data_IF_399080561173
#
_entry.id   IF_399080561173
#
_cell.length_a   1.000
_cell.length_b   1.000
_cell.length_c   1.000
_cell.angle_alpha   90.00
_cell.angle_beta   90.00
_cell.angle_gamma   90.00
#
_symmetry.space_group_name_H-M   'P 1'
#
loop_
_entity.id
_entity.type
_entity.pdbx_description
1 polymer ?
#
# COMPACT_ATOMS: atom_id res chain seq x y z
N UNK A 1 18.97 30.89 64.85
CA UNK A 1 18.27 32.02 64.19
C UNK A 1 17.58 31.42 62.91
N UNK A 2 16.48 30.89 63.14
CA UNK A 2 15.24 31.08 62.18
C UNK A 2 15.24 31.37 60.87
N UNK A 3 14.73 31.11 60.40
CA UNK A 3 13.20 30.94 59.46
C UNK A 3 13.55 30.14 58.46
N UNK A 4 12.09 29.12 58.48
CA UNK A 4 11.29 28.21 57.56
C UNK A 4 10.21 29.43 56.98
N UNK A 5 10.62 29.33 55.87
CA UNK A 5 9.17 29.50 55.09
C UNK A 5 8.71 27.89 53.96
N UNK A 6 7.67 27.45 54.84
CA UNK A 6 6.85 27.09 53.56
C UNK A 6 6.52 27.66 52.63
N UNK A 7 5.51 27.13 51.69
CA UNK A 7 4.75 27.78 50.40
C UNK A 7 4.24 26.74 49.98
N UNK A 8 2.83 26.09 50.32
CA UNK A 8 2.01 25.43 49.96
C UNK A 8 1.44 25.89 48.17
N UNK A 9 1.07 24.78 47.74
CA UNK A 9 -0.52 24.67 47.40
C UNK A 9 0.20 24.42 45.70
N UNK A 10 -0.63 23.98 44.95
CA UNK A 10 -1.90 23.67 44.21
C UNK A 10 -2.03 22.74 43.91
N UNK A 11 -2.75 21.51 44.20
CA UNK A 11 -3.71 20.06 43.12
C UNK A 11 -4.36 20.80 42.56
N UNK A 12 -4.23 20.54 41.11
CA UNK A 12 -4.88 20.98 39.73
C UNK A 12 -5.08 19.41 39.35
N UNK A 13 -6.05 18.55 39.61
CA UNK A 13 -6.94 17.69 38.98
C UNK A 13 -7.59 17.68 37.87
N UNK A 14 -6.66 17.72 36.57
CA UNK A 14 -7.51 17.11 35.39
C UNK A 14 -7.86 16.63 35.33
N UNK A 15 -9.20 15.75 35.13
CA UNK A 15 -10.10 15.33 35.17
C UNK A 15 -10.36 14.90 33.75
N UNK A 16 -9.43 14.48 33.02
CA UNK A 16 -9.22 13.54 31.65
C UNK A 16 -10.70 12.14 31.07
N UNK A 17 -11.47 12.85 30.82
CA UNK A 17 -12.51 12.38 30.28
C UNK A 17 -12.26 11.35 29.19
N UNK A 18 -12.21 10.24 29.50
CA UNK A 18 -12.09 9.28 28.64
C UNK A 18 -13.46 8.74 28.22
N UNK A 19 -13.50 9.94 26.84
CA UNK A 19 -14.64 8.73 25.98
C UNK A 19 -13.63 8.01 25.26
N UNK A 20 -14.37 6.23 25.45
CA UNK A 20 -14.01 5.24 25.06
C UNK A 20 -14.37 4.93 23.36
N UNK A 21 -13.17 5.11 22.85
CA UNK A 21 -13.43 4.54 21.03
C UNK A 21 -12.95 3.52 21.15
N UNK A 22 -13.75 2.09 21.29
CA UNK A 22 -13.61 0.98 20.43
C UNK A 22 -13.31 0.68 19.15
N UNK A 23 -12.43 1.11 18.61
CA UNK A 23 -12.15 1.17 17.30
C UNK A 23 -10.81 0.02 17.31
N UNK A 24 -11.08 -1.26 16.46
CA UNK A 24 -10.31 -1.96 16.25
C UNK A 24 -9.44 -1.46 15.08
N UNK A 25 -8.37 -0.46 15.48
CA UNK A 25 -7.24 -0.24 14.16
C UNK A 25 -6.48 -1.62 13.83
N UNK A 26 -6.65 -2.15 12.92
CA UNK A 26 -5.63 -2.93 12.91
C UNK A 26 -4.11 -2.42 12.58
N UNK A 27 -3.42 -2.05 13.10
CA UNK A 27 -2.21 -1.45 13.08
C UNK A 27 -1.02 -2.25 12.08
N UNK A 28 -0.97 -2.40 10.24
CA UNK A 28 -0.23 -2.56 10.09
C UNK A 28 1.01 -2.33 10.01
N UNK A 29 2.11 -3.31 10.64
CA UNK A 29 3.22 -2.45 11.14
C UNK A 29 4.25 -1.94 9.71
N UNK A 30 3.99 -0.56 9.61
CA UNK A 30 4.78 -0.26 8.43
C UNK A 30 6.54 -0.29 9.18
N UNK A 31 7.29 -0.84 7.88
CA UNK A 31 8.97 -0.87 7.63
C UNK A 31 9.44 0.58 8.62
N UNK A 32 9.46 1.08 9.14
CA UNK A 32 9.90 2.44 9.07
C UNK A 32 11.75 2.56 8.24
N UNK A 33 11.14 3.23 6.92
CA UNK A 33 11.70 3.49 6.13
C UNK A 33 12.36 5.22 6.88
N UNK A 34 13.51 5.23 7.07
CA UNK A 34 13.94 6.52 7.65
C UNK A 34 13.82 7.90 6.48
N UNK A 35 12.67 8.92 7.40
CA UNK A 35 12.40 10.00 6.79
C UNK A 35 11.31 10.53 5.83
N UNK A 36 10.23 8.99 5.98
CA UNK A 36 9.14 9.13 5.45
C UNK A 36 8.36 9.66 6.64
N UNK A 37 7.73 11.25 6.65
CA UNK A 37 6.88 11.46 7.63
C UNK A 37 5.78 11.25 7.00
N UNK A 38 5.31 10.42 8.37
CA UNK A 38 3.67 9.54 8.25
C UNK A 38 3.11 10.91 8.43
N UNK A 39 2.38 10.98 7.64
CA UNK A 39 0.94 11.70 7.46
C UNK A 39 -0.33 10.94 7.89
N UNK A 40 -0.86 11.13 9.26
CA UNK A 40 -1.78 10.74 9.44
C UNK A 40 -3.07 10.29 8.47
N UNK A 41 -3.58 9.10 8.28
CA UNK A 41 -4.48 8.74 7.56
C UNK A 41 -5.38 9.66 6.75
N UNK A 42 -4.75 10.26 5.74
CA UNK A 42 -5.13 11.22 4.52
C UNK A 42 -5.68 10.07 3.01
N UNK A 43 -7.00 9.51 2.61
CA UNK A 43 -7.26 9.06 2.01
C UNK A 43 -6.11 8.88 0.92
N UNK A 44 -5.28 7.96 0.54
CA UNK A 44 -4.30 7.67 -0.15
C UNK A 44 -4.81 8.01 -1.61
N UNK A 45 -3.92 9.15 -2.22
CA UNK A 45 -4.43 9.98 -3.56
C UNK A 45 -4.09 9.19 -4.65
N UNK A 46 -4.05 7.92 -4.38
CA UNK A 46 -3.86 6.79 -5.47
C UNK A 46 -4.77 5.61 -5.27
N UNK A 47 -5.25 5.48 -6.02
CA UNK A 47 -6.39 4.18 -6.14
C UNK A 47 -5.48 3.03 -6.85
N UNK A 48 -6.10 1.47 -5.80
CA UNK A 48 -5.16 0.56 -6.37
C UNK A 48 -6.44 -0.33 -7.43
N UNK A 49 -5.97 -0.79 -8.01
CA UNK A 49 -6.90 -1.79 -9.38
C UNK A 49 -6.03 -3.13 -9.73
N UNK A 50 -6.84 -3.64 -9.17
CA UNK A 50 -6.85 -5.54 -9.38
C UNK A 50 -8.15 -6.28 -10.24
N UNK A 51 -7.89 -7.15 -10.54
CA UNK A 51 -8.69 -8.10 -11.17
C UNK A 51 -9.28 -9.14 -9.99
N UNK A 52 -10.57 -8.91 -9.34
CA UNK A 52 -11.27 -9.46 -8.22
C UNK A 52 -11.55 -10.97 -8.85
N UNK A 53 -11.57 -11.18 -9.67
CA UNK A 53 -11.66 -12.63 -10.19
C UNK A 53 -10.91 -13.13 -11.52
N UNK A 54 -10.27 -14.15 -11.01
CA UNK A 54 -9.52 -14.66 -12.30
C UNK A 54 -9.62 -16.34 -12.43
N UNK A 55 -9.08 -16.92 -13.25
CA UNK A 55 -9.27 -18.51 -13.67
C UNK A 55 -7.87 -19.01 -13.94
N UNK A 56 -7.65 -19.94 -13.23
CA UNK A 56 -6.15 -20.98 -13.76
C UNK A 56 -6.46 -21.87 -14.39
N UNK A 57 -5.16 -22.12 -14.83
CA UNK A 57 -5.08 -23.78 -16.24
C UNK A 57 -4.45 -24.87 -14.88
N UNK A 58 -4.70 -25.52 -16.00
CA UNK A 58 -4.17 -27.06 -15.27
C UNK A 58 -2.80 -27.13 -14.38
N UNK A 59 -2.21 -26.47 -14.67
CA UNK A 59 -0.80 -26.27 -14.19
C UNK A 59 -0.83 -24.87 -12.83
N UNK A 60 -1.77 -24.68 -12.84
CA UNK A 60 -2.37 -23.48 -11.77
C UNK A 60 -1.95 -22.66 -12.27
N UNK A 61 -1.64 -21.89 -13.39
CA UNK A 61 -1.32 -20.68 -13.52
C UNK A 61 -2.77 -19.83 -13.80
N UNK A 62 -2.38 -18.40 -13.76
CA UNK A 62 -3.16 -17.49 -13.96
C UNK A 62 -3.54 -17.51 -15.11
N UNK A 63 -4.82 -17.47 -16.00
CA UNK A 63 -5.27 -17.48 -17.48
C UNK A 63 -4.82 -15.94 -17.85
N UNK A 64 -4.55 -15.49 -19.19
CA UNK A 64 -4.84 -14.48 -19.63
C UNK A 64 -3.25 -13.64 -19.39
N UNK A 65 -2.17 -14.02 -19.25
CA UNK A 65 -0.96 -13.73 -18.73
C UNK A 65 -0.98 -13.57 -17.57
N UNK A 66 -1.73 -13.91 -16.62
CA UNK A 66 -1.43 -13.52 -15.15
C UNK A 66 -2.14 -12.34 -14.78
N UNK A 67 -2.15 -12.30 -13.16
CA UNK A 67 -2.95 -11.33 -12.25
C UNK A 67 -2.61 -9.96 -13.08
N UNK A 68 -3.22 -8.75 -12.44
CA UNK A 68 -3.52 -7.80 -13.64
C UNK A 68 -3.46 -6.59 -12.47
N UNK A 69 -2.33 -5.84 -12.21
CA UNK A 69 -2.47 -4.54 -11.23
C UNK A 69 -2.20 -3.21 -11.64
N UNK A 70 -2.85 -2.28 -11.28
CA UNK A 70 -2.90 -0.85 -11.77
C UNK A 70 -2.87 0.14 -10.15
N UNK A 71 -2.13 1.50 -10.92
CA UNK A 71 -2.44 2.60 -9.99
C UNK A 71 -3.06 4.08 -10.59
N UNK A 72 -3.90 4.58 -9.71
CA UNK A 72 -4.67 5.77 -10.79
C UNK A 72 -4.46 6.98 -9.92
N UNK A 73 -3.96 7.75 -10.29
CA UNK A 73 -3.89 9.13 -9.48
C UNK A 73 -5.22 9.31 -9.48
N UNK A 74 -5.58 9.52 -7.99
CA UNK A 74 -7.46 10.07 -7.65
C UNK A 74 -7.78 11.62 -7.30
N UNK A 75 -6.27 12.07 -7.20
CA UNK A 75 -6.35 13.91 -7.17
C UNK A 75 -6.70 14.38 -8.73
N UNK A 76 -7.32 15.34 -8.17
CA UNK A 76 -8.23 16.38 -9.48
C UNK A 76 -6.79 17.32 -10.28
N UNK A 77 -6.31 17.54 -9.39
CA UNK A 77 -5.35 18.71 -9.61
C UNK A 77 -3.92 18.24 -9.36
N UNK A 78 -3.43 17.34 -8.17
CA UNK A 78 -2.33 17.32 -8.24
C UNK A 78 -1.33 16.08 -8.81
N UNK A 79 -0.21 16.30 -9.45
CA UNK A 79 0.74 15.34 -10.37
C UNK A 79 1.16 15.63 -9.44
N UNK A 80 1.96 13.59 -9.38
CA UNK A 80 2.71 12.76 -8.62
C UNK A 80 3.97 12.73 -9.70
N UNK A 81 5.62 12.51 -9.06
CA UNK A 81 6.60 12.58 -9.57
C UNK A 81 6.94 10.99 -8.44
N UNK A 82 7.72 10.35 -9.57
CA UNK A 82 8.37 8.72 -9.48
C UNK A 82 7.35 7.90 -8.51
N UNK A 83 5.89 7.87 -8.81
CA UNK A 83 4.98 7.01 -8.13
C UNK A 83 5.87 5.42 -8.62
N UNK A 84 5.64 4.82 -7.32
CA UNK A 84 5.47 3.53 -7.49
C UNK A 84 4.81 2.55 -6.83
N UNK A 85 4.36 1.31 -7.44
CA UNK A 85 3.64 0.25 -6.90
C UNK A 85 4.27 -0.36 -6.52
N UNK A 86 4.43 -1.23 -5.05
CA UNK A 86 5.47 -2.32 -4.60
C UNK A 86 4.11 -3.54 -4.30
N UNK A 87 3.84 -4.80 -4.97
CA UNK A 87 2.92 -5.99 -4.99
C UNK A 87 4.18 -6.74 -4.26
N UNK A 88 3.31 -6.93 -2.93
CA UNK A 88 4.07 -8.36 -2.50
C UNK A 88 3.12 -9.40 -2.12
N UNK A 89 3.56 -10.76 -2.77
CA UNK A 89 2.20 -11.56 -2.67
C UNK A 89 2.61 -12.45 -1.24
N UNK A 90 1.41 -12.87 -0.50
CA UNK A 90 1.80 -14.35 0.54
C UNK A 90 2.29 -15.06 -0.15
N UNK A 91 2.72 -16.29 1.10
CA UNK A 91 2.91 -17.81 0.32
C UNK A 91 2.49 -18.46 -0.46
N UNK A 92 0.74 -18.10 -0.56
CA UNK A 92 0.28 -18.59 -1.53
C UNK A 92 0.25 -18.42 -3.32
N UNK A 93 0.91 -17.85 -3.37
CA UNK A 93 1.38 -17.54 -5.03
C UNK A 93 2.77 -17.43 -5.42
N UNK A 94 3.28 -17.59 -6.24
CA UNK A 94 4.21 -17.42 -6.95
C UNK A 94 4.61 -16.19 -8.21
N UNK A 95 5.11 -14.95 -8.55
CA UNK A 95 5.44 -14.60 -9.29
C UNK A 95 6.31 -15.16 -10.48
N UNK A 96 6.05 -14.63 -11.83
CA UNK A 96 6.71 -15.03 -12.83
C UNK A 96 7.30 -13.49 -13.75
N UNK A 97 7.21 -13.96 -14.64
CA UNK A 97 7.51 -12.85 -15.87
C UNK A 97 6.58 -11.82 -15.52
N UNK A 98 6.80 -10.28 -15.25
CA UNK A 98 6.24 -8.95 -15.36
C UNK A 98 6.27 -8.13 -16.64
N UNK A 99 5.41 -7.55 -16.89
CA UNK A 99 4.98 -6.74 -17.86
C UNK A 99 4.12 -5.97 -17.97
N UNK A 100 4.93 -4.72 -18.26
CA UNK A 100 4.29 -3.13 -18.40
C UNK A 100 3.41 -3.08 -19.43
N UNK A 101 1.80 -2.83 -19.00
CA UNK A 101 0.48 -2.63 -20.07
C UNK A 101 0.67 -1.16 -20.16
N UNK A 102 0.86 -0.12 -19.43
CA UNK A 102 0.73 1.32 -19.66
C UNK A 102 2.43 2.06 -19.93
N UNK A 103 2.22 2.58 -21.24
CA UNK A 103 3.39 3.66 -21.76
C UNK A 103 4.09 4.48 -20.63
N UNK A 104 4.95 4.40 -20.28
CA UNK A 104 5.90 5.48 -19.37
C UNK A 104 6.22 5.12 -17.71
N UNK A 105 5.76 3.49 -17.52
CA UNK A 105 6.02 3.05 -16.35
C UNK A 105 6.86 1.72 -17.00
N UNK A 106 7.36 1.27 -15.90
CA UNK A 106 8.60 0.35 -16.18
C UNK A 106 8.56 -0.51 -14.58
N UNK A 107 8.96 -1.89 -15.03
CA UNK A 107 9.31 -2.75 -13.78
C UNK A 107 10.60 -2.12 -13.16
N UNK A 108 10.75 -2.23 -11.79
CA UNK A 108 11.99 -1.34 -11.07
C UNK A 108 12.39 -2.70 -10.41
N UNK A 109 11.77 -3.89 -9.79
CA UNK A 109 11.75 -4.58 -9.02
C UNK A 109 11.07 -6.23 -9.72
N UNK A 110 11.63 -7.51 -9.67
CA UNK A 110 10.80 -8.38 -9.67
C UNK A 110 11.58 -9.79 -9.21
N UNK A 111 10.97 -10.30 -8.13
CA UNK A 111 11.63 -11.61 -8.13
C UNK A 111 10.15 -12.80 -7.54
N UNK A 112 10.32 -13.50 -7.08
CA UNK A 112 9.00 -14.77 -7.03
C UNK A 112 7.68 -14.31 -6.08
N UNK A 113 8.38 -12.96 -5.31
CA UNK A 113 7.80 -12.75 -4.29
C UNK A 113 7.13 -11.32 -4.11
N UNK A 114 7.96 -10.40 -5.13
CA UNK A 114 7.63 -9.04 -5.28
C UNK A 114 7.59 -8.58 -6.49
N UNK A 115 6.88 -7.84 -6.74
CA UNK A 115 6.87 -7.00 -8.24
C UNK A 115 6.81 -5.24 -7.88
N UNK A 116 7.42 -4.47 -8.16
CA UNK A 116 7.51 -3.04 -8.12
C UNK A 116 7.54 -2.38 -9.52
N UNK A 117 6.34 -1.77 -10.20
CA UNK A 117 6.21 -0.60 -11.07
C UNK A 117 6.81 0.41 -10.83
N UNK A 118 7.22 1.36 -11.54
CA UNK A 118 7.63 3.09 -11.06
C UNK A 118 6.98 3.64 -12.65
N UNK A 119 6.60 4.94 -12.46
CA UNK A 119 6.24 5.84 -13.46
C UNK A 119 6.92 6.77 -12.60
N UNK A 120 7.41 7.45 -13.59
CA UNK A 120 8.39 8.90 -13.85
C UNK A 120 7.22 10.09 -13.40
N UNK A 121 6.27 10.40 -13.91
CA UNK A 121 5.14 11.18 -13.51
C UNK A 121 3.70 10.63 -13.96
N UNK A 122 2.85 10.51 -12.72
CA UNK A 122 1.74 10.42 -12.73
C UNK A 122 0.82 11.48 -12.52
N UNK A 123 -0.18 12.37 -13.92
CA UNK A 123 -0.64 13.42 -13.77
C UNK A 123 -2.55 12.72 -13.07
N UNK A 124 -2.92 14.09 -13.15
CA UNK A 124 -4.30 13.87 -12.54
C UNK A 124 -5.27 13.18 -13.86
N UNK A 125 -5.53 11.95 -13.01
CA UNK A 125 -6.82 11.25 -13.46
C UNK A 125 -5.69 9.62 -14.44
N UNK A 126 -4.46 9.85 -14.72
CA UNK A 126 -3.61 9.08 -15.33
C UNK A 126 -3.46 7.40 -14.43
N UNK A 127 -3.14 6.70 -15.27
CA UNK A 127 -3.01 5.02 -14.45
C UNK A 127 -1.48 4.74 -14.64
N UNK A 128 -1.27 3.98 -14.09
CA UNK A 128 0.04 2.83 -14.80
C UNK A 128 -0.26 1.61 -14.19
N UNK A 129 0.00 0.67 -15.29
CA UNK A 129 -0.69 -0.79 -14.76
C UNK A 129 0.36 -1.75 -15.61
N UNK A 130 0.42 -3.31 -14.63
CA UNK A 130 1.15 -4.00 -15.80
C UNK A 130 0.36 -5.46 -15.03
N UNK A 131 1.09 -6.53 -16.16
CA UNK A 131 0.72 -8.20 -15.46
C UNK A 131 1.79 -8.49 -15.05
N UNK A 132 1.46 -9.54 -14.30
CA UNK A 132 2.32 -10.22 -13.57
C UNK A 132 1.77 -12.23 -13.83
N UNK A 133 2.93 -13.14 -14.36
CA UNK A 133 2.34 -13.96 -14.64
C UNK A 133 2.53 -14.72 -13.48
N UNK A 134 1.81 -15.14 -12.82
CA UNK A 134 1.48 -15.88 -11.82
C UNK A 134 0.92 -17.35 -11.21
N UNK A 135 1.57 -18.22 -10.65
CA UNK A 135 1.12 -19.12 -10.16
C UNK A 135 0.54 -19.09 -8.82
N UNK A 136 -0.67 -20.30 -8.50
CA UNK A 136 -1.13 -20.42 -7.73
C UNK A 136 -0.61 -21.76 -7.10
N UNK A 137 0.13 -21.75 -5.49
CA UNK A 137 0.74 -22.80 -4.95
C UNK A 137 -0.28 -23.42 -3.98
N UNK A 138 -1.28 -22.50 -3.55
CA UNK A 138 -2.39 -23.19 -2.59
C UNK A 138 -3.90 -23.30 -3.83
N UNK A 139 -5.10 -23.97 -2.71
CA UNK A 139 -6.18 -23.66 -3.20
C UNK A 139 -7.05 -22.76 -2.40
N UNK A 140 -6.91 -22.35 -1.31
CA UNK A 140 -7.30 -21.85 -0.50
C UNK A 140 -7.78 -20.26 -0.59
N UNK A 141 -6.83 -19.37 0.35
CA UNK A 141 -6.87 -18.20 0.43
C UNK A 141 -5.85 -17.46 -0.34
N UNK A 142 -5.71 -16.34 -1.24
CA UNK A 142 -4.66 -15.87 -2.06
C UNK A 142 -4.78 -14.60 -1.39
N UNK A 143 -3.67 -13.86 -1.02
CA UNK A 143 -3.37 -12.38 -0.62
C UNK A 143 -2.21 -12.23 -0.99
N UNK A 144 -2.31 -10.45 -1.53
CA UNK A 144 -1.51 -9.58 -1.81
C UNK A 144 -1.40 -8.68 -1.13
N UNK A 145 0.21 -7.96 -0.49
CA UNK A 145 -0.26 -6.34 -0.22
C UNK A 145 0.33 -5.48 -0.94
N UNK A 146 -0.62 -4.52 -0.99
CA UNK A 146 0.23 -3.27 -1.96
C UNK A 146 0.60 -2.19 -1.03
N UNK A 147 1.60 -1.57 -1.12
CA UNK A 147 2.40 -0.10 -0.93
C UNK A 147 2.67 0.94 -2.13
N UNK A 148 2.36 1.50 -2.14
CA UNK A 148 2.37 2.78 -3.16
C UNK A 148 3.50 4.48 -2.29
N UNK A 149 4.51 4.63 -3.05
CA UNK A 149 5.01 5.86 -2.89
C UNK A 149 5.47 6.39 -3.92
N UNK A 150 5.95 7.69 -3.35
CA UNK A 150 5.99 8.66 -4.37
C UNK A 150 6.56 10.22 -4.17
N UNK A 151 6.22 11.42 -4.84
CA UNK A 151 6.86 12.27 -4.29
C UNK A 151 5.92 13.43 -4.88
N UNK A 152 5.45 14.76 -4.56
CA UNK A 152 4.88 15.91 -4.97
C UNK A 152 5.82 16.69 -5.81
N UNK A 153 4.99 17.37 -6.62
CA UNK A 153 5.77 18.56 -7.55
C UNK A 153 6.72 19.24 -6.84
N UNK A 154 7.05 19.45 -5.58
CA UNK A 154 7.83 20.23 -4.74
C UNK A 154 8.67 19.30 -3.99
N UNK A 155 8.82 18.16 -4.02
CA UNK A 155 9.72 16.79 -4.08
C UNK A 155 9.45 16.47 -2.66
N UNK A 156 8.54 16.68 -2.00
CA UNK A 156 8.09 16.20 -0.83
C UNK A 156 7.71 14.42 -1.14
N UNK A 157 8.40 14.04 0.29
CA UNK A 157 8.27 12.20 -0.04
C UNK A 157 6.67 12.20 0.34
N UNK A 158 6.05 10.95 -0.05
CA UNK A 158 5.12 10.22 0.75
C UNK A 158 4.69 9.01 0.22
N UNK A 159 4.21 8.45 0.80
CA UNK A 159 3.87 6.36 1.28
C UNK A 159 2.52 6.46 1.59
N UNK A 160 1.88 5.10 1.29
CA UNK A 160 0.73 4.73 2.17
C UNK A 160 0.79 3.21 1.88
N UNK A 161 0.57 2.50 2.56
CA UNK A 161 -0.14 0.92 2.73
C UNK A 161 -1.60 1.16 2.12
N UNK A 162 -1.67 0.36 1.09
CA UNK A 162 -2.94 0.74 0.50
C UNK A 162 -3.22 -0.53 0.67
N UNK A 163 -4.44 -1.36 0.99
CA UNK A 163 -5.34 -2.65 0.82
C UNK A 163 -4.22 -4.12 0.39
N UNK A 164 -5.41 -4.98 0.78
CA UNK A 164 -5.25 -5.87 0.56
C UNK A 164 -6.02 -6.77 -0.31
N UNK A 165 -5.23 -7.04 -1.62
CA UNK A 165 -5.96 -7.96 -2.93
C UNK A 165 -6.10 -9.36 -2.19
N UNK A 166 -7.66 -9.60 -2.06
CA UNK A 166 -7.81 -11.09 -1.78
C UNK A 166 -8.50 -11.70 -2.71
N UNK A 167 -8.52 -12.73 -2.79
CA UNK A 167 -9.38 -14.13 -3.18
C UNK A 167 -9.72 -15.05 -2.55
N UNK A 168 -10.71 -15.74 -2.65
CA UNK A 168 -11.18 -17.42 -2.41
C UNK A 168 -10.87 -18.27 -3.31
N UNK A 169 -12.05 -19.20 -2.93
CA UNK A 169 -11.65 -20.01 -4.19
C UNK A 169 -11.83 -19.88 -5.43
N UNK A 170 -10.52 -20.11 -6.54
CA UNK A 170 -10.18 -20.04 -7.67
C UNK A 170 -10.71 -21.23 -8.53
N UNK A 171 -11.87 -21.00 -9.47
CA UNK A 171 -13.06 -21.86 -9.97
C UNK A 171 -11.65 -22.61 -11.47
N UNK A 172 -11.85 -23.80 -11.24
CA UNK A 172 -10.84 -24.23 -12.68
C UNK A 172 -11.80 -24.25 -14.03
#
# INVERSE_FOLDING_TARGET
MRTTVAVLGAAGALTAAQLGFAGAASAASVEKQAGVGTQAAASCPIKITYLKKFYVDNNNWVTNGGLRFGLTNSSKKVTFKDVSLKVTNTKSLRFGKATVTTKGAKITQKTNQIVKVAAKTLKPGKSAAFKVSTRMLRTDLYEVKFAVYGKTTDGKKWGCAVDQGTWGTVKH
#
